data_IF_413738589368
#
_entry.id   IF_413738589368
#
_cell.length_a   1.000
_cell.length_b   1.000
_cell.length_c   1.000
_cell.angle_alpha   90.00
_cell.angle_beta   90.00
_cell.angle_gamma   90.00
#
_symmetry.space_group_name_H-M   'P 1'
#
loop_
_entity.id
_entity.type
_entity.pdbx_description
1 polymer ?
#
# COMPACT_ATOMS: atom_id res chain seq x y z
N UNK A 1 -21.95 -0.09 -18.35
CA UNK A 1 -21.38 -1.16 -19.35
C UNK A 1 -20.77 0.11 -20.09
N UNK A 2 -19.22 -0.21 -20.49
CA UNK A 2 -18.73 1.00 -21.46
C UNK A 2 -17.65 -0.11 -22.41
N UNK A 3 -17.15 0.81 -23.30
CA UNK A 3 -16.32 -0.24 -24.18
C UNK A 3 -14.89 -0.18 -23.12
N UNK A 4 -14.09 -1.35 -23.76
CA UNK A 4 -13.05 -1.28 -23.58
C UNK A 4 -12.00 -0.44 -24.56
N UNK A 5 -10.89 0.66 -23.58
CA UNK A 5 -10.55 1.31 -24.39
C UNK A 5 -8.87 0.55 -24.26
N UNK A 6 -8.09 0.87 -25.72
CA UNK A 6 -6.93 0.30 -25.94
C UNK A 6 -6.46 -0.01 -27.58
N UNK A 7 -5.06 0.09 -27.94
CA UNK A 7 -5.28 -0.03 -29.49
C UNK A 7 -5.23 -1.25 -29.80
N UNK A 8 -6.51 -1.29 -30.14
CA UNK A 8 -6.95 -3.11 -30.52
C UNK A 8 -8.12 -2.87 -31.93
N UNK A 9 -8.07 -3.37 -32.97
CA UNK A 9 -8.65 -3.27 -34.26
C UNK A 9 -9.93 -2.96 -34.09
N UNK A 10 -10.67 -3.39 -34.96
CA UNK A 10 -12.24 -2.77 -35.29
C UNK A 10 -12.93 -4.01 -34.33
N UNK A 11 -12.90 -4.86 -33.92
CA UNK A 11 -13.58 -5.83 -33.05
C UNK A 11 -13.59 -5.67 -31.62
N UNK A 12 -12.57 -4.20 -31.19
CA UNK A 12 -12.13 -3.98 -29.32
C UNK A 12 -13.11 -2.80 -29.84
N UNK A 13 -13.79 -2.13 -30.65
CA UNK A 13 -14.42 -1.25 -30.63
C UNK A 13 -15.86 -1.52 -30.74
N UNK A 14 -16.18 -2.82 -31.29
CA UNK A 14 -17.86 -3.40 -31.61
C UNK A 14 -18.60 -3.81 -30.16
N UNK A 15 -17.58 -4.26 -28.85
CA UNK A 15 -18.03 -5.18 -28.39
C UNK A 15 -17.64 -4.29 -26.86
N UNK A 16 -18.81 -4.61 -26.06
CA UNK A 16 -18.99 -4.02 -24.52
C UNK A 16 -18.59 -5.01 -23.41
N UNK A 17 -17.05 -5.23 -23.31
CA UNK A 17 -16.10 -6.06 -22.69
C UNK A 17 -15.90 -5.72 -21.28
N UNK A 18 -15.76 -4.20 -21.34
CA UNK A 18 -15.64 -3.70 -20.10
C UNK A 18 -16.77 -4.02 -18.73
N UNK A 19 -16.13 -4.66 -17.60
CA UNK A 19 -16.65 -4.69 -16.44
C UNK A 19 -16.61 -3.69 -15.51
N UNK A 20 -17.55 -3.20 -14.91
CA UNK A 20 -17.31 -2.50 -13.75
C UNK A 20 -18.25 -2.61 -12.34
N UNK A 21 -18.02 -2.63 -11.37
CA UNK A 21 -18.53 -3.26 -10.15
C UNK A 21 -18.39 -2.15 -8.74
N UNK A 22 -19.60 -1.57 -8.55
CA UNK A 22 -19.66 -1.08 -7.51
C UNK A 22 -19.65 -1.72 -6.32
N UNK A 23 -19.28 -1.67 -5.13
CA UNK A 23 -20.03 -2.18 -3.64
C UNK A 23 -20.06 -0.77 -2.99
N UNK A 24 -21.77 0.01 -2.47
CA UNK A 24 -21.90 0.55 -2.20
C UNK A 24 -21.52 0.44 -0.38
N UNK A 25 -21.09 1.48 0.12
CA UNK A 25 -20.65 1.58 1.61
C UNK A 25 -21.51 2.35 2.53
N UNK A 26 -22.07 2.54 1.70
CA UNK A 26 -23.48 3.30 2.66
C UNK A 26 -25.16 3.12 2.23
N UNK A 27 -25.75 2.53 2.82
CA UNK A 27 -25.40 2.19 4.64
C UNK A 27 -24.41 1.08 4.45
N UNK A 28 -23.82 1.02 5.57
CA UNK A 28 -23.03 -0.04 5.62
C UNK A 28 -23.44 -1.37 5.21
N UNK A 29 -22.42 -1.85 4.88
CA UNK A 29 -23.25 -4.00 4.87
C UNK A 29 -23.05 -4.26 5.81
N UNK A 30 -24.13 -5.14 5.93
CA UNK A 30 -24.24 -5.99 7.82
C UNK A 30 -22.73 -7.02 7.86
N UNK A 31 -22.80 -7.27 5.99
CA UNK A 31 -21.59 -8.35 6.15
C UNK A 31 -20.61 -8.35 6.31
N UNK A 32 -20.02 -6.90 6.60
CA UNK A 32 -18.75 -6.48 6.92
C UNK A 32 -18.28 -6.23 8.26
N UNK A 33 -17.90 -6.02 8.60
CA UNK A 33 -17.16 -5.97 10.10
C UNK A 33 -17.01 -4.64 10.14
N UNK A 34 -17.41 -3.60 10.69
CA UNK A 34 -17.22 -2.08 11.29
C UNK A 34 -15.73 -1.69 11.22
N UNK A 35 -14.79 -2.81 11.67
CA UNK A 35 -13.28 -2.43 11.61
C UNK A 35 -12.57 -2.02 10.63
N UNK A 36 -12.98 -2.54 9.38
CA UNK A 36 -12.56 -2.61 8.09
C UNK A 36 -13.04 -0.90 7.49
N UNK A 37 -13.59 -0.71 8.34
CA UNK A 37 -14.15 0.83 7.25
C UNK A 37 -12.94 1.80 6.80
N UNK A 38 -12.17 1.88 7.90
CA UNK A 38 -11.24 2.88 7.75
C UNK A 38 -10.42 2.66 6.65
N UNK A 39 -10.04 1.47 6.49
CA UNK A 39 -9.10 0.97 5.40
C UNK A 39 -9.69 0.59 4.14
N UNK A 40 -11.30 0.44 4.22
CA UNK A 40 -11.87 0.46 2.80
C UNK A 40 -11.76 2.03 2.37
N UNK A 41 -11.84 3.40 3.28
CA UNK A 41 -12.48 4.51 2.69
C UNK A 41 -10.84 5.14 2.27
N UNK A 42 -9.60 4.65 2.81
CA UNK A 42 -8.09 5.12 1.96
C UNK A 42 -7.86 4.31 1.10
N UNK A 43 -8.71 3.17 0.57
CA UNK A 43 -8.07 2.68 -0.78
C UNK A 43 -8.60 3.63 -2.00
N UNK A 44 -7.40 3.51 -3.01
CA UNK A 44 -8.14 4.44 -4.07
C UNK A 44 -9.06 3.93 -5.31
N UNK A 45 -9.77 3.10 -4.69
CA UNK A 45 -10.98 2.47 -5.57
C UNK A 45 -12.26 2.86 -5.06
N UNK A 46 -11.86 3.69 -4.09
CA UNK A 46 -13.06 5.02 -3.31
C UNK A 46 -13.38 5.83 -3.56
N UNK A 47 -15.04 6.48 -4.00
CA UNK A 47 -15.16 7.04 -4.53
C UNK A 47 -15.77 8.02 -3.57
N UNK A 48 -15.59 8.99 -3.23
CA UNK A 48 -16.49 9.38 -2.09
C UNK A 48 -17.37 10.29 -2.26
N UNK A 49 -17.83 10.39 -3.45
CA UNK A 49 -18.68 11.32 -4.09
C UNK A 49 -20.07 10.12 -4.14
N UNK A 50 -20.07 8.78 -4.94
CA UNK A 50 -20.78 7.72 -4.83
C UNK A 50 -20.98 7.09 -3.55
N UNK A 51 -20.13 7.07 -2.29
CA UNK A 51 -19.46 6.26 -1.26
C UNK A 51 -19.81 5.09 -1.64
N UNK A 52 -18.66 4.41 -2.52
CA UNK A 52 -18.76 3.28 -2.98
C UNK A 52 -17.18 2.92 -3.20
N UNK A 53 -16.97 1.44 -3.01
CA UNK A 53 -15.57 0.83 -4.05
C UNK A 53 -16.16 0.51 -5.37
N UNK A 54 -15.24 1.13 -6.18
CA UNK A 54 -14.90 1.08 -7.67
C UNK A 54 -14.40 0.37 -8.38
N UNK A 55 -14.21 -1.10 -9.01
CA UNK A 55 -13.63 -2.23 -9.35
C UNK A 55 -14.04 -2.05 -11.17
N UNK A 56 -12.76 -2.13 -11.85
CA UNK A 56 -13.04 -2.21 -13.58
C UNK A 56 -12.16 -2.59 -13.87
N UNK A 57 -12.78 -3.85 -14.65
CA UNK A 57 -12.04 -4.81 -15.55
C UNK A 57 -11.57 -4.61 -17.43
N UNK A 58 -10.95 -4.44 -17.85
CA UNK A 58 -10.80 -4.86 -19.37
C UNK A 58 -9.89 -5.29 -20.11
N UNK A 59 -9.27 -6.61 -19.46
CA UNK A 59 -8.06 -6.83 -19.85
C UNK A 59 -8.72 -8.32 -20.75
N UNK A 60 -9.92 -8.95 -20.61
CA UNK A 60 -10.35 -9.54 -21.24
C UNK A 60 -11.16 -10.18 -22.43
N UNK A 61 -11.36 -10.49 -23.44
CA UNK A 61 -12.41 -10.10 -24.57
C UNK A 61 -13.64 -10.30 -24.43
N UNK A 62 -13.78 -11.86 -23.30
CA UNK A 62 -15.01 -11.60 -22.65
C UNK A 62 -15.73 -10.88 -21.79
N UNK A 63 -17.00 -10.74 -21.78
CA UNK A 63 -17.44 -9.40 -20.49
C UNK A 63 -17.59 -10.78 -19.40
N UNK A 64 -17.61 -11.50 -19.60
CA UNK A 64 -17.68 -12.79 -18.14
C UNK A 64 -16.70 -13.12 -17.79
N UNK A 65 -15.65 -13.25 -18.49
CA UNK A 65 -13.97 -12.69 -17.52
C UNK A 65 -13.93 -11.88 -16.94
N UNK A 66 -14.03 -10.43 -17.50
CA UNK A 66 -13.94 -9.57 -16.66
C UNK A 66 -14.66 -9.06 -15.85
N UNK A 67 -16.19 -9.72 -15.42
CA UNK A 67 -17.32 -10.01 -14.48
C UNK A 67 -16.05 -10.61 -13.46
N UNK A 68 -15.85 -12.15 -13.61
CA UNK A 68 -14.93 -12.63 -12.82
C UNK A 68 -13.62 -11.98 -12.04
N UNK A 69 -12.98 -11.16 -12.78
CA UNK A 69 -11.65 -10.72 -12.99
C UNK A 69 -12.38 -9.20 -11.69
N UNK A 70 -12.83 -8.52 -11.87
CA UNK A 70 -13.69 -7.56 -10.68
C UNK A 70 -13.99 -8.05 -9.77
N UNK A 71 -14.62 -9.57 -9.49
CA UNK A 71 -15.27 -9.69 -8.20
C UNK A 71 -13.96 -10.30 -7.47
N UNK A 72 -13.05 -10.76 -8.11
CA UNK A 72 -11.75 -11.43 -7.69
C UNK A 72 -11.02 -10.19 -7.12
N UNK A 73 -10.83 -8.93 -8.19
CA UNK A 73 -10.48 -7.94 -7.08
C UNK A 73 -10.53 -6.91 -6.01
N UNK A 74 -12.29 -7.29 -6.01
CA UNK A 74 -13.27 -6.70 -4.88
C UNK A 74 -12.88 -7.61 -3.89
N UNK A 75 -12.96 -8.97 -3.46
CA UNK A 75 -12.47 -9.80 -2.69
C UNK A 75 -11.27 -9.84 -2.29
N UNK A 76 -9.77 -9.80 -2.84
CA UNK A 76 -8.71 -9.06 -2.74
C UNK A 76 -8.82 -7.89 -1.92
N UNK A 77 -9.37 -6.81 -2.52
CA UNK A 77 -8.94 -5.68 -1.68
C UNK A 77 -9.81 -5.70 -0.07
N UNK A 78 -10.74 -6.56 -0.12
CA UNK A 78 -11.53 -6.51 1.18
C UNK A 78 -10.31 -7.43 2.40
N UNK A 79 -10.24 -8.66 1.56
CA UNK A 79 -9.62 -9.63 2.17
C UNK A 79 -8.00 -8.87 2.83
N UNK A 80 -7.18 -7.83 2.03
CA UNK A 80 -6.55 -6.81 2.35
C UNK A 80 -6.56 -6.07 2.89
N UNK A 81 -7.99 -5.34 3.28
CA UNK A 81 -8.66 -4.21 4.27
C UNK A 81 -8.92 -5.39 5.72
N UNK A 82 -9.47 -6.08 5.74
CA UNK A 82 -8.95 -7.06 6.98
C UNK A 82 -7.95 -7.58 7.48
N UNK A 83 -6.64 -8.34 6.56
CA UNK A 83 -5.45 -8.06 7.40
C UNK A 83 -5.13 -6.89 7.82
N UNK A 84 -5.32 -5.68 7.66
CA UNK A 84 -4.78 -4.21 8.08
C UNK A 84 -5.78 -4.28 9.54
N UNK A 85 -6.75 -4.66 9.53
CA UNK A 85 -7.73 -4.26 10.25
C UNK A 85 -7.39 -5.23 11.87
N UNK A 86 -6.77 -6.27 11.43
CA UNK A 86 -6.59 -7.01 12.21
C UNK A 86 -5.20 -6.26 13.27
N UNK A 87 -5.34 -6.56 14.45
CA UNK A 87 -4.31 -6.21 15.33
C UNK A 87 -2.79 -6.67 15.27
N UNK A 88 -1.73 -5.58 14.68
CA UNK A 88 -0.55 -6.23 14.42
C UNK A 88 0.01 -7.58 15.32
N UNK A 89 -0.07 -8.96 14.84
CA UNK A 89 0.60 -9.66 15.90
C UNK A 89 1.90 -8.57 17.14
N UNK A 90 1.78 -9.04 18.42
CA UNK A 90 3.25 -8.46 18.72
C UNK A 90 4.60 -9.40 18.46
N UNK A 91 5.56 -8.39 18.00
CA UNK A 91 6.91 -9.23 17.83
C UNK A 91 7.24 -10.33 18.75
N UNK A 92 7.62 -11.50 18.22
CA UNK A 92 8.17 -12.19 19.29
C UNK A 92 9.70 -11.67 19.92
N UNK A 93 9.65 -11.92 21.21
CA UNK A 93 11.52 -11.87 21.58
C UNK A 93 12.31 -11.43 21.18
N UNK A 94 12.69 -12.77 20.09
CA UNK A 94 13.59 -12.62 19.53
C UNK A 94 13.58 -11.57 17.87
N UNK A 95 12.61 -11.11 17.61
CA UNK A 95 12.45 -10.00 16.30
C UNK A 95 12.97 -8.76 17.80
N UNK A 96 12.47 -8.38 18.77
CA UNK A 96 12.56 -7.68 19.79
C UNK A 96 14.30 -7.69 20.03
N UNK A 97 14.85 -8.54 20.10
CA UNK A 97 16.07 -8.55 20.29
C UNK A 97 16.94 -8.41 18.93
N UNK A 98 16.49 -8.85 17.81
CA UNK A 98 16.97 -8.69 16.68
C UNK A 98 17.32 -6.92 16.78
N UNK A 99 15.85 -6.14 16.59
CA UNK A 99 15.60 -4.86 16.23
C UNK A 99 16.50 -3.90 17.70
N UNK A 100 16.59 -4.48 18.65
CA UNK A 100 17.54 -3.81 19.57
C UNK A 100 19.22 -4.16 19.75
N UNK A 101 19.37 -5.09 19.02
CA UNK A 101 20.91 -5.16 18.45
C UNK A 101 21.34 -4.21 17.66
N UNK A 102 20.58 -4.28 16.26
CA UNK A 102 20.26 -3.52 15.14
C UNK A 102 20.58 -1.88 15.52
N UNK A 103 19.87 -1.40 16.33
CA UNK A 103 19.25 0.16 17.12
C UNK A 103 21.17 0.11 17.42
N UNK A 104 20.89 -0.64 18.68
CA UNK A 104 22.67 -0.10 19.20
C UNK A 104 23.87 -0.47 18.27
N UNK A 105 24.04 -1.21 17.34
CA UNK A 105 24.92 -1.07 16.55
C UNK A 105 24.95 0.26 15.88
N UNK A 106 23.69 0.87 15.09
CA UNK A 106 23.36 1.89 14.04
C UNK A 106 24.06 3.20 15.31
N UNK A 107 23.83 3.01 16.67
CA UNK A 107 24.43 4.08 17.62
C UNK A 107 25.82 4.06 17.48
N UNK A 108 26.19 2.30 18.21
CA UNK A 108 27.52 2.82 17.93
C UNK A 108 28.60 3.46 16.83
N UNK A 109 28.04 2.96 15.53
CA UNK A 109 28.40 3.42 14.24
C UNK A 109 28.55 5.15 14.19
N UNK A 110 27.36 5.20 14.86
CA UNK A 110 27.10 6.80 14.43
C UNK A 110 27.91 7.58 15.70
N UNK A 111 28.26 6.92 16.88
CA UNK A 111 29.41 7.63 17.81
C UNK A 111 30.43 7.64 17.40
N UNK A 112 30.77 6.65 17.03
CA UNK A 112 32.40 6.09 16.12
C UNK A 112 32.46 7.39 15.11
N UNK A 113 31.63 7.61 14.33
CA UNK A 113 31.83 9.04 13.24
C UNK A 113 31.79 10.02 13.70
N UNK A 114 31.38 10.42 14.93
CA UNK A 114 31.04 12.05 16.10
C UNK A 114 32.16 11.55 16.37
N UNK A 115 32.81 10.95 16.88
CA UNK A 115 34.17 11.20 17.29
C UNK A 115 35.42 11.71 16.73
N UNK A 116 35.15 10.46 15.34
CA UNK A 116 36.29 10.86 14.17
C UNK A 116 35.75 12.12 13.62
N UNK A 117 34.88 12.75 13.54
CA UNK A 117 34.65 14.31 13.20
C UNK A 117 35.44 15.30 13.67
N UNK A 118 35.21 14.76 15.37
CA UNK A 118 35.68 15.61 16.51
C UNK A 118 37.38 15.58 16.55
N UNK A 119 37.77 14.50 15.99
CA UNK A 119 39.25 14.39 16.34
C UNK A 119 39.75 15.02 15.15
N UNK A 120 38.87 15.19 13.92
CA UNK A 120 39.66 15.82 12.44
C UNK A 120 39.25 17.64 12.86
N UNK A 121 38.06 17.82 13.52
CA UNK A 121 38.56 19.11 13.79
C UNK A 121 39.46 19.75 14.50
N UNK A 122 39.39 18.72 15.59
CA UNK A 122 40.63 19.37 16.75
C UNK A 122 42.49 19.50 16.19
N UNK A 123 42.53 18.41 15.78
CA UNK A 123 43.61 18.18 14.37
C UNK A 123 43.52 19.68 13.48
N UNK A 124 42.76 19.98 13.03
CA UNK A 124 42.71 21.41 12.13
C UNK A 124 42.86 22.51 13.26
N UNK A 125 42.67 22.70 14.31
CA UNK A 125 42.28 23.60 15.37
C UNK A 125 44.10 24.15 15.48
N UNK A 126 44.87 22.41 16.01
CA UNK A 126 46.27 22.33 16.51
C UNK A 126 47.26 22.90 15.51
N UNK A 127 46.82 22.51 14.14
CA UNK A 127 47.26 23.02 12.74
C UNK A 127 47.52 24.30 12.10
N UNK A 128 46.44 24.90 12.99
CA UNK A 128 46.42 26.83 12.51
C UNK A 128 47.16 27.44 13.79
N UNK A 129 47.33 27.23 14.68
CA UNK A 129 48.40 27.75 15.48
C UNK A 129 49.60 28.50 15.63
N UNK A 130 50.30 27.63 14.62
CA UNK A 130 51.45 27.52 14.17
C UNK A 130 51.95 28.54 12.55
N UNK A 131 51.47 29.83 13.05
CA UNK A 131 51.77 30.79 12.37
C UNK A 131 51.87 32.17 13.33
#
# INVERSE_FOLDING_TARGET
>A
MSRASGPGGQHVNKTNSRAELHLKLEPWPTELPAAIRPHLLQLPSYQPSAQSLRVTASQARSQKQNIEACRAQLVALLAKAGQQALPAAEPSTAQRAKVKALVQKEKKVKREMKDHLKSKKSQRRTNVSFD
#
